data_IF_423432707743
#
_entry.id   IF_423432707743
#
_cell.length_a   1.000
_cell.length_b   1.000
_cell.length_c   1.000
_cell.angle_alpha   90.00
_cell.angle_beta   90.00
_cell.angle_gamma   90.00
#
_symmetry.space_group_name_H-M   'P 1'
#
loop_
_entity.id
_entity.type
_entity.pdbx_description
1 polymer ?
#
# COMPACT_ATOMS: atom_id res chain seq x y z
N UNK A 1 -8.61 -12.56 5.34
CA UNK A 1 -7.03 -11.65 5.53
C UNK A 1 -6.53 -12.08 4.07
N UNK A 2 -6.01 -10.76 4.38
CA UNK A 2 -5.41 -10.20 2.62
C UNK A 2 -4.08 -10.97 2.08
N UNK A 3 -3.75 -11.74 1.39
CA UNK A 3 -2.67 -12.53 1.20
C UNK A 3 -1.61 -11.45 1.07
N UNK A 4 -0.41 -11.43 1.38
CA UNK A 4 0.89 -10.41 1.08
C UNK A 4 2.29 -11.46 1.25
N UNK A 5 2.83 -10.71 0.96
CA UNK A 5 4.75 -11.25 0.97
C UNK A 5 5.29 -9.79 1.64
N UNK A 6 6.06 -10.50 2.29
CA UNK A 6 7.35 -9.08 3.32
C UNK A 6 8.51 -9.63 2.57
N UNK A 7 9.63 -9.06 2.20
CA UNK A 7 10.76 -9.43 2.46
C UNK A 7 11.89 -7.94 2.70
N UNK A 8 13.03 -8.45 3.24
CA UNK A 8 14.15 -7.39 3.65
C UNK A 8 15.50 -7.04 2.95
N UNK A 9 15.68 -5.93 2.80
CA UNK A 9 16.70 -5.55 1.88
C UNK A 9 18.07 -5.13 2.45
N UNK A 10 19.20 -5.42 3.12
CA UNK A 10 19.81 -5.12 4.53
C UNK A 10 19.09 -5.13 5.54
N UNK A 11 17.91 -5.55 5.97
CA UNK A 11 17.11 -5.46 7.32
C UNK A 11 16.96 -7.20 7.09
N UNK A 12 16.79 -7.89 8.63
CA UNK A 12 16.39 -9.20 8.93
C UNK A 12 14.79 -8.81 9.26
N UNK A 13 13.49 -9.25 8.86
CA UNK A 13 12.57 -9.20 8.97
C UNK A 13 12.14 -10.45 10.28
N UNK A 14 12.40 -10.07 11.42
CA UNK A 14 12.09 -10.88 12.46
C UNK A 14 9.88 -11.07 12.24
N UNK A 15 9.74 -11.83 13.53
CA UNK A 15 8.70 -12.00 13.67
C UNK A 15 7.71 -10.65 14.21
N UNK A 16 8.92 -10.18 15.10
CA UNK A 16 8.06 -9.01 15.45
C UNK A 16 7.99 -7.65 14.39
N UNK A 17 9.02 -7.58 13.25
CA UNK A 17 8.44 -6.74 12.57
C UNK A 17 7.53 -7.05 11.35
N UNK A 18 7.09 -8.57 10.97
CA UNK A 18 6.41 -8.71 10.52
C UNK A 18 4.65 -8.99 10.96
N UNK A 19 5.02 -9.09 12.40
CA UNK A 19 3.63 -8.73 12.90
C UNK A 19 3.10 -7.15 12.92
N UNK A 20 4.25 -6.40 13.04
CA UNK A 20 3.97 -4.86 13.12
C UNK A 20 3.57 -4.60 11.37
N UNK A 21 3.86 -5.03 10.68
CA UNK A 21 3.55 -4.61 9.24
C UNK A 21 2.16 -5.17 9.09
N UNK A 22 2.33 -6.45 9.43
CA UNK A 22 0.74 -6.75 9.21
C UNK A 22 -0.03 -6.10 9.72
N UNK A 23 -0.27 -5.88 11.12
CA UNK A 23 -0.92 -4.93 11.90
C UNK A 23 -1.63 -3.42 11.54
N UNK A 24 -0.59 -3.11 10.84
CA UNK A 24 -0.42 -1.61 9.92
C UNK A 24 -1.01 -2.06 8.21
N UNK A 25 -1.06 -3.25 7.82
CA UNK A 25 -1.58 -3.31 6.61
C UNK A 25 -2.92 -3.65 6.78
N UNK A 26 -3.70 -4.28 7.74
CA UNK A 26 -4.65 -4.75 8.36
C UNK A 26 -5.82 -2.97 7.70
N UNK A 27 -5.32 -2.08 8.25
CA UNK A 27 -5.86 -0.51 8.31
C UNK A 27 -6.35 -0.39 6.97
N UNK A 28 -5.76 -1.23 5.58
CA UNK A 28 -6.21 -0.96 4.28
C UNK A 28 -6.98 -2.07 3.61
N UNK A 29 -7.10 -2.87 4.52
CA UNK A 29 -7.87 -4.40 4.32
C UNK A 29 -9.88 -4.15 3.89
N UNK A 30 -9.84 -2.91 4.45
CA UNK A 30 -11.39 -2.22 4.47
C UNK A 30 -11.78 -1.64 3.03
N UNK A 31 -10.22 -1.20 2.45
CA UNK A 31 -10.79 -0.71 1.02
C UNK A 31 -11.12 -1.57 -0.11
N UNK A 32 -10.56 -2.72 0.25
CA UNK A 32 -9.93 -4.18 -0.66
C UNK A 32 -10.99 -5.44 -0.62
N UNK A 33 -11.74 -5.10 0.99
CA UNK A 33 -13.06 -6.30 1.05
C UNK A 33 -13.65 -7.04 0.22
N UNK A 34 -13.69 -6.13 -0.91
CA UNK A 34 -14.86 -6.85 -1.77
C UNK A 34 -13.98 -7.71 -3.46
N UNK A 35 -12.95 -7.84 -3.29
CA UNK A 35 -11.87 -8.47 -3.92
C UNK A 35 -10.86 -9.33 -3.35
N UNK A 36 -11.61 -10.60 -3.95
CA UNK A 36 -10.23 -11.80 -2.95
C UNK A 36 -9.24 -12.10 -3.99
N UNK A 37 -9.05 -11.26 -5.43
CA UNK A 37 -7.53 -11.42 -6.03
C UNK A 37 -6.61 -10.71 -5.51
N UNK A 38 -7.07 -9.12 -4.67
CA UNK A 38 -6.85 -8.36 -3.58
C UNK A 38 -5.04 -8.84 -3.33
N UNK A 39 -4.21 -8.11 -3.40
CA UNK A 39 -2.95 -8.87 -2.88
C UNK A 39 -1.40 -7.33 -2.03
N UNK A 40 -0.98 -7.88 -1.39
CA UNK A 40 0.13 -6.72 -0.94
C UNK A 40 1.35 -7.15 -1.19
N UNK A 41 2.41 -6.88 -1.40
CA UNK A 41 4.10 -6.93 -1.48
C UNK A 41 4.69 -6.10 -0.37
N UNK A 42 5.24 -6.19 0.57
CA UNK A 42 6.00 -5.30 1.72
C UNK A 42 7.17 -5.53 1.47
N UNK A 43 8.07 -4.31 1.14
CA UNK A 43 9.68 -3.74 1.50
C UNK A 43 10.05 -3.52 2.34
N UNK A 44 11.07 -4.47 3.33
CA UNK A 44 11.95 -3.03 4.32
C UNK A 44 12.84 -2.74 4.07
N UNK A 45 13.91 -1.59 3.65
CA UNK A 45 15.09 -1.39 3.71
C UNK A 45 15.81 -0.96 4.53
N UNK A 46 17.36 -1.17 4.33
CA UNK A 46 17.64 -0.22 5.43
C UNK A 46 19.26 0.13 4.34
N UNK A 47 19.22 1.76 4.39
CA UNK A 47 20.55 2.09 4.25
C UNK A 47 20.88 2.84 4.24
N UNK A 48 22.61 2.37 5.11
CA UNK A 48 23.26 3.22 5.93
C UNK A 48 24.01 4.87 5.32
N UNK A 49 23.99 5.06 4.36
CA UNK A 49 24.67 6.59 4.41
C UNK A 49 23.20 7.14 3.57
N UNK A 50 21.86 7.47 4.04
CA UNK A 50 21.03 8.31 3.54
C UNK A 50 20.62 9.17 4.71
N UNK A 51 20.66 10.56 4.22
CA UNK A 51 20.22 11.46 5.17
C UNK A 51 18.63 11.28 5.21
N UNK A 52 18.19 12.04 6.45
CA UNK A 52 16.94 11.97 6.40
C UNK A 52 16.02 10.89 6.95
N UNK A 53 16.72 9.70 7.38
CA UNK A 53 16.28 8.26 6.98
C UNK A 53 16.91 7.19 7.12
N UNK A 54 17.33 6.46 7.41
CA UNK A 54 18.07 5.11 6.99
C UNK A 54 17.27 3.82 6.63
N UNK A 55 15.86 3.56 7.04
CA UNK A 55 14.97 2.68 6.63
C UNK A 55 13.78 3.22 5.66
N UNK A 56 13.74 2.13 4.91
CA UNK A 56 12.09 2.55 4.08
C UNK A 56 11.37 1.28 4.15
N UNK A 57 10.63 1.88 4.17
CA UNK A 57 8.83 0.87 3.70
C UNK A 57 8.46 1.10 2.66
N UNK A 58 8.21 -0.24 1.81
CA UNK A 58 7.40 0.29 0.52
C UNK A 58 6.18 -0.77 0.91
N UNK A 59 4.44 -0.28 0.78
CA UNK A 59 3.57 -1.22 0.06
C UNK A 59 2.61 -1.20 -1.04
N UNK A 60 2.71 -2.08 -2.35
CA UNK A 60 2.47 -2.50 -2.99
C UNK A 60 1.13 -3.30 -2.94
N UNK A 61 0.22 -2.68 -3.73
CA UNK A 61 -0.87 -3.36 -3.22
C UNK A 61 -1.34 -3.42 -4.38
N UNK A 62 -2.40 -4.60 -5.11
CA UNK A 62 -2.94 -4.95 -6.42
C UNK A 62 -4.32 -5.08 -5.47
N UNK A 63 -5.35 -4.30 -6.57
CA UNK A 63 -6.72 -3.68 -6.31
C UNK A 63 -7.47 -3.74 -7.38
N UNK A 64 -8.56 -4.37 -7.82
CA UNK A 64 -9.43 -4.46 -8.89
C UNK A 64 -8.94 -3.66 -10.47
N UNK A 65 -7.48 -4.28 -10.57
CA UNK A 65 -6.78 -4.35 -11.66
C UNK A 65 -6.14 -2.66 -11.67
N UNK A 66 -5.78 -2.30 -10.42
CA UNK A 66 -4.85 -1.30 -10.35
C UNK A 66 -3.75 -1.45 -9.46
N UNK A 67 -2.74 -0.76 -9.06
CA UNK A 67 -2.07 -1.23 -7.93
C UNK A 67 -1.30 0.36 -7.74
N UNK A 68 -1.36 0.16 -6.13
CA UNK A 68 -0.88 1.32 -5.08
C UNK A 68 0.22 1.60 -4.61
N UNK A 69 0.92 2.46 -4.82
CA UNK A 69 1.86 2.12 -3.90
C UNK A 69 2.52 3.19 -2.75
N UNK A 70 2.80 3.23 -1.96
CA UNK A 70 3.44 3.98 -0.93
C UNK A 70 4.64 3.98 -0.24
N UNK A 71 5.74 4.67 -0.49
CA UNK A 71 6.68 4.75 0.26
C UNK A 71 7.29 5.47 1.40
N UNK A 72 7.85 5.21 1.91
CA UNK A 72 8.44 5.74 3.02
C UNK A 72 9.75 5.96 3.85
N UNK A 73 10.54 7.23 4.14
CA UNK A 73 12.05 6.84 4.88
C UNK A 73 11.52 7.17 6.18
N UNK A 74 12.20 6.29 7.30
CA UNK A 74 12.70 6.95 8.50
C UNK A 74 13.47 6.28 9.79
N UNK A 75 13.93 6.70 10.81
CA UNK A 75 15.04 6.40 11.84
C UNK A 75 14.49 5.08 11.87
N UNK A 76 13.79 4.39 11.73
CA UNK A 76 13.27 3.08 12.14
C UNK A 76 12.70 2.34 11.09
N UNK A 77 12.72 0.91 11.47
CA UNK A 77 12.00 0.12 10.42
C UNK A 77 10.37 0.19 10.86
N UNK A 78 9.72 0.30 12.10
CA UNK A 78 8.61 0.97 12.87
C UNK A 78 8.47 2.11 11.88
N UNK A 79 9.21 3.40 12.03
CA UNK A 79 8.70 4.58 11.74
C UNK A 79 8.54 4.40 10.65
N UNK A 80 9.46 3.67 9.43
CA UNK A 80 8.98 3.78 8.29
C UNK A 80 7.80 3.35 8.01
N UNK A 81 7.40 2.00 8.56
CA UNK A 81 6.27 1.24 8.23
C UNK A 81 5.10 2.25 8.70
N UNK A 82 4.99 2.59 9.53
CA UNK A 82 4.19 3.39 9.82
C UNK A 82 3.30 4.65 8.97
N UNK A 83 4.70 5.37 8.71
CA UNK A 83 4.15 6.35 7.77
C UNK A 83 3.74 5.95 6.36
N UNK A 84 4.73 5.02 6.37
CA UNK A 84 3.99 4.25 4.23
C UNK A 84 2.48 3.62 4.82
N UNK A 85 2.45 2.94 5.74
CA UNK A 85 1.07 2.01 5.64
C UNK A 85 -0.19 3.55 5.73
N UNK A 86 0.50 4.73 6.55
CA UNK A 86 -0.55 6.21 6.81
C UNK A 86 -0.50 6.23 5.30
N UNK A 87 0.17 6.80 4.53
CA UNK A 87 0.17 7.24 2.96
C UNK A 87 -0.80 6.12 2.03
N UNK A 88 -0.73 4.57 2.54
CA UNK A 88 -1.24 3.30 1.84
C UNK A 88 -2.98 3.49 1.72
N UNK A 89 -2.99 4.06 3.09
CA UNK A 89 -4.50 4.07 3.71
C UNK A 89 -5.22 5.40 2.94
N UNK A 90 -4.21 6.65 2.80
CA UNK A 90 -4.65 7.83 1.96
C UNK A 90 -4.65 7.93 0.80
N UNK A 91 -4.12 7.02 0.07
CA UNK A 91 -3.82 6.51 -0.97
C UNK A 91 -5.54 6.02 -1.53
N UNK A 92 -5.28 4.84 -0.78
CA UNK A 92 -6.64 3.98 -1.46
C UNK A 92 -7.96 5.19 -0.77
N UNK A 93 -8.01 5.62 0.08
CA UNK A 93 -9.21 6.47 0.37
C UNK A 93 -9.50 7.59 -0.45
N UNK A 94 -8.26 8.34 -1.11
CA UNK A 94 -8.85 9.21 -2.15
C UNK A 94 -9.17 8.02 -3.54
N UNK A 95 -8.72 7.30 -4.27
CA UNK A 95 -9.05 6.72 -4.97
C UNK A 95 -10.34 6.22 -5.12
N UNK A 96 -11.46 5.31 -4.09
CA UNK A 96 -12.47 5.40 -3.03
C UNK A 96 -13.74 6.14 -3.83
N UNK A 97 -13.34 7.68 -3.03
CA UNK A 97 -13.91 8.80 -3.31
C UNK A 97 -14.14 9.01 -4.90
N UNK A 98 -12.92 9.44 -5.30
CA UNK A 98 -12.95 9.42 -6.89
C UNK A 98 -13.97 8.38 -7.86
N UNK A 99 -13.69 6.84 -7.80
CA UNK A 99 -14.76 6.46 -8.14
C UNK A 99 -16.22 6.60 -7.56
N UNK A 100 -16.83 6.66 -6.91
CA UNK A 100 -17.75 7.06 -5.79
C UNK A 100 -17.84 8.42 -6.94
N UNK A 101 -17.53 9.43 -6.74
CA UNK A 101 -17.92 10.57 -7.22
C UNK A 101 -18.39 10.38 -8.53
N UNK A 102 -17.50 9.71 -9.59
CA UNK A 102 -17.64 9.28 -11.29
C UNK A 102 -18.79 8.36 -11.20
N UNK A 103 -19.17 7.56 -10.47
CA UNK A 103 -20.62 6.79 -10.34
C UNK A 103 -21.63 7.39 -9.94
N UNK A 104 -21.72 8.54 -9.14
CA UNK A 104 -22.75 9.58 -9.46
C UNK A 104 -22.79 10.45 -10.82
N UNK A 105 -22.40 10.81 -10.93
CA UNK A 105 -22.19 11.99 -12.63
C UNK A 105 -22.30 10.94 -14.44
N UNK A 106 -21.62 9.21 -14.55
CA UNK A 106 -21.79 9.10 -15.89
C UNK A 106 -21.61 8.13 -16.01
N UNK A 107 -22.07 6.52 -15.56
CA UNK A 107 -21.67 5.36 -16.21
C UNK A 107 -20.54 5.19 -17.35
N UNK A 108 -21.18 5.98 -18.65
CA UNK A 108 -19.96 6.22 -19.91
C UNK A 108 -18.39 6.93 -18.79
N UNK A 109 -18.54 7.71 -17.90
CA UNK A 109 -17.41 8.64 -17.65
C UNK A 109 -16.82 7.92 -16.99
N UNK A 110 -17.30 6.77 -15.97
CA UNK A 110 -16.67 6.20 -15.21
C UNK A 110 -15.86 5.05 -15.79
N UNK A 111 -16.70 4.43 -17.12
CA UNK A 111 -16.02 3.10 -17.94
C UNK A 111 -14.65 3.67 -18.61
N UNK A 112 -14.81 4.82 -19.35
CA UNK A 112 -13.93 5.63 -19.99
C UNK A 112 -12.99 5.64 -18.72
N UNK A 113 -13.16 6.31 -17.30
CA UNK A 113 -12.02 6.63 -16.45
C UNK A 113 -11.55 5.53 -15.88
N UNK A 114 -12.04 4.29 -15.94
CA UNK A 114 -11.38 3.13 -15.51
C UNK A 114 -10.70 2.27 -16.31
N UNK A 115 -10.90 2.55 -17.95
CA UNK A 115 -9.97 2.23 -18.92
C UNK A 115 -8.73 2.65 -18.80
N UNK A 116 -8.62 3.94 -18.10
CA UNK A 116 -7.27 4.90 -18.61
C UNK A 116 -6.44 4.53 -17.08
N UNK A 117 -7.04 3.38 -16.25
CA UNK A 117 -6.02 2.84 -15.35
C UNK A 117 -5.66 1.88 -15.82
N UNK A 118 -3.93 2.00 -14.85
CA UNK A 118 -2.44 1.25 -15.06
C UNK A 118 -3.48 -0.41 -14.45
N UNK A 119 -3.28 -1.38 -15.24
CA UNK A 119 -3.72 -2.65 -15.09
C UNK A 119 -2.73 -3.85 -14.81
N UNK A 120 -2.73 -4.75 -14.32
CA UNK A 120 -2.04 -6.33 -14.39
C UNK A 120 -2.31 -7.20 -14.65
#
# INVERSE_FOLDING_TARGET
MLNYNIKGTGVDVSDELRSYAEKKLQHAEKFLRNDPSARADIELEHQALRDGGHYRAEFTVSFSGAVYRAESWGTSCHEAIDLAAGELVNELGRNKKKRLHLLRRSAAKVKDYLRGWPRR
#
